data_IF_327396580590
#
_entry.id   IF_327396580590
#
_cell.length_a   1.000
_cell.length_b   1.000
_cell.length_c   1.000
_cell.angle_alpha   90.00
_cell.angle_beta   90.00
_cell.angle_gamma   90.00
#
_symmetry.space_group_name_H-M   'P 1'
#
loop_
_entity.id
_entity.type
_entity.pdbx_description
1 polymer ?
#
# COMPACT_ATOMS: atom_id res chain seq x y z
N UNK A 1 22.73 12.77 -12.28
CA UNK A 1 22.22 12.59 -11.42
C UNK A 1 21.68 13.04 -10.85
N UNK A 2 20.25 13.23 -10.67
CA UNK A 2 20.23 14.50 -9.65
C UNK A 2 19.59 13.94 -8.38
N UNK A 3 20.69 14.39 -7.54
CA UNK A 3 20.60 14.21 -6.09
C UNK A 3 19.54 14.40 -5.73
N UNK A 4 18.33 13.13 -5.69
CA UNK A 4 17.49 12.85 -4.96
C UNK A 4 17.43 13.33 -3.32
N UNK A 5 17.31 14.76 -3.49
CA UNK A 5 17.39 15.00 -1.40
C UNK A 5 16.03 14.88 -0.91
N UNK A 6 15.53 13.59 -0.82
CA UNK A 6 14.82 12.71 0.18
C UNK A 6 15.16 13.01 1.85
N UNK A 7 14.45 13.45 2.42
CA UNK A 7 14.76 13.82 3.86
C UNK A 7 13.70 12.86 4.79
N UNK A 8 14.94 12.12 5.02
CA UNK A 8 14.64 10.99 6.22
C UNK A 8 14.35 11.39 7.95
N UNK A 9 12.78 11.22 8.65
CA UNK A 9 12.12 11.23 9.43
C UNK A 9 11.49 10.62 10.05
N UNK A 10 11.31 10.39 11.02
CA UNK A 10 10.51 10.06 12.16
C UNK A 10 9.68 10.71 13.10
N UNK A 11 8.29 9.80 13.23
CA UNK A 11 7.33 10.39 13.97
C UNK A 11 6.99 9.29 15.43
N UNK A 12 6.64 9.80 16.19
CA UNK A 12 6.02 8.94 17.49
C UNK A 12 4.47 9.18 17.38
N UNK A 13 3.77 8.17 16.88
CA UNK A 13 2.23 8.35 16.80
C UNK A 13 1.35 7.17 17.11
N UNK A 14 0.39 7.16 18.33
CA UNK A 14 -0.44 5.73 18.73
C UNK A 14 0.42 4.72 19.06
N UNK A 15 1.77 5.01 20.12
CA UNK A 15 2.80 4.36 20.94
C UNK A 15 3.80 4.06 19.92
N UNK A 16 3.96 3.68 18.67
CA UNK A 16 4.63 3.29 17.85
C UNK A 16 5.72 4.41 17.37
N UNK A 17 7.17 4.13 16.91
CA UNK A 17 8.02 5.35 16.43
C UNK A 17 7.44 4.51 14.55
N UNK A 18 7.41 5.79 13.59
CA UNK A 18 7.15 5.51 12.48
C UNK A 18 8.35 6.06 12.02
N UNK A 19 8.81 5.45 10.93
CA UNK A 19 9.99 6.02 9.56
C UNK A 19 8.98 6.57 8.90
N UNK A 20 9.22 8.06 8.37
CA UNK A 20 8.95 8.31 7.19
C UNK A 20 9.52 8.88 6.02
N UNK A 21 9.72 9.41 4.42
CA UNK A 21 10.46 9.66 3.59
C UNK A 21 9.97 10.86 3.26
N UNK A 22 10.52 12.77 3.03
CA UNK A 22 9.41 13.42 2.73
C UNK A 22 10.07 14.41 2.00
N UNK A 23 9.33 15.09 0.75
CA UNK A 23 10.24 16.13 0.09
C UNK A 23 8.41 17.06 -0.13
N UNK A 24 9.16 18.51 -0.20
CA UNK A 24 8.13 19.40 -1.15
C UNK A 24 7.55 20.52 -0.28
N UNK A 25 6.61 20.89 -0.56
CA UNK A 25 6.17 21.67 0.54
C UNK A 25 4.66 22.27 0.03
N UNK A 26 3.47 22.52 1.12
CA UNK A 26 1.85 23.09 1.04
C UNK A 26 1.15 22.03 1.12
N UNK A 27 0.35 21.45 1.02
CA UNK A 27 -0.88 20.62 1.04
C UNK A 27 -0.22 19.23 1.12
N UNK A 28 -0.73 18.28 2.04
CA UNK A 28 -0.29 17.12 2.42
C UNK A 28 -0.47 16.07 1.40
N UNK A 29 -0.07 15.16 0.77
CA UNK A 29 0.22 14.16 0.23
C UNK A 29 0.78 13.03 1.02
N UNK A 30 -0.04 11.93 1.47
CA UNK A 30 0.60 10.99 2.15
C UNK A 30 0.31 9.54 1.74
N UNK A 31 1.64 8.76 1.45
CA UNK A 31 1.61 7.56 0.53
C UNK A 31 2.10 6.38 1.43
N UNK A 32 1.27 5.23 0.78
CA UNK A 32 0.99 4.22 1.84
C UNK A 32 1.28 2.88 0.84
N UNK A 33 2.68 2.03 1.49
CA UNK A 33 3.15 1.05 0.46
C UNK A 33 2.11 0.10 1.01
N UNK A 34 2.76 -1.18 0.12
CA UNK A 34 2.01 -2.63 0.36
C UNK A 34 3.26 -3.64 1.02
N UNK A 35 2.46 -4.99 0.46
CA UNK A 35 3.42 -5.97 0.84
C UNK A 35 4.26 -6.34 -0.19
N UNK A 36 5.75 -6.87 -0.30
CA UNK A 36 6.59 -6.61 0.61
C UNK A 36 7.51 -5.37 0.54
N UNK A 37 6.68 -4.40 0.12
CA UNK A 37 7.15 -2.98 -0.14
C UNK A 37 7.67 -2.04 1.49
N UNK A 38 8.32 -1.41 0.82
CA UNK A 38 8.36 -0.22 2.15
C UNK A 38 8.41 1.72 1.21
N UNK A 39 8.92 2.58 1.80
CA UNK A 39 8.29 3.92 1.55
C UNK A 39 9.24 4.27 -0.12
N UNK A 40 10.40 3.31 -0.28
CA UNK A 40 10.74 3.14 -1.54
C UNK A 40 9.85 3.01 -2.90
N UNK A 41 9.43 2.20 -2.68
CA UNK A 41 7.90 1.81 -3.50
C UNK A 41 7.46 3.25 -3.89
N UNK A 42 7.57 3.75 -3.47
CA UNK A 42 7.07 5.50 -4.48
C UNK A 42 8.24 6.32 -4.29
N UNK A 43 9.33 5.84 -5.13
CA UNK A 43 10.87 6.63 -5.20
C UNK A 43 10.32 7.77 -6.17
N UNK A 44 9.78 7.16 -7.41
CA UNK A 44 8.73 7.34 -8.45
C UNK A 44 8.39 8.98 -8.20
N UNK A 45 7.02 9.01 -7.47
CA UNK A 45 6.12 9.75 -7.42
C UNK A 45 6.53 10.77 -5.88
N UNK A 46 7.34 10.45 -5.67
CA UNK A 46 7.79 11.29 -4.49
C UNK A 46 8.56 12.60 -5.24
N UNK A 47 9.17 12.46 -6.18
CA UNK A 47 9.89 13.92 -7.25
C UNK A 47 9.07 14.21 -7.25
N UNK A 48 7.85 13.64 -8.40
CA UNK A 48 7.07 14.54 -8.82
C UNK A 48 5.91 15.15 -8.25
N UNK A 49 5.67 14.74 -7.12
CA UNK A 49 4.40 15.14 -6.70
C UNK A 49 5.20 15.95 -5.28
N UNK A 50 6.47 15.97 -5.26
CA UNK A 50 7.08 17.36 -4.19
C UNK A 50 7.43 18.81 -5.05
N UNK A 51 6.98 18.83 -6.29
CA UNK A 51 6.69 20.10 -7.01
C UNK A 51 5.57 20.49 -6.65
N UNK A 52 4.11 19.70 -6.24
CA UNK A 52 3.04 20.51 -5.84
C UNK A 52 2.95 20.35 -4.57
N UNK A 53 3.36 19.26 -3.28
CA UNK A 53 2.73 19.25 -2.13
C UNK A 53 3.69 18.72 -1.13
N UNK A 54 3.48 18.67 -0.11
CA UNK A 54 4.34 18.11 1.08
C UNK A 54 4.18 16.55 1.09
N UNK A 55 5.17 16.14 -0.03
CA UNK A 55 5.21 14.49 -0.10
C UNK A 55 5.28 14.00 1.18
N UNK A 56 4.61 13.13 2.02
CA UNK A 56 5.32 12.24 2.66
C UNK A 56 4.85 10.76 2.33
N UNK A 57 5.92 9.81 2.49
CA UNK A 57 6.06 8.67 2.07
C UNK A 57 6.16 7.65 3.60
N UNK A 58 5.52 6.75 3.68
CA UNK A 58 5.54 6.38 5.39
C UNK A 58 6.37 4.79 5.13
N UNK A 59 6.86 4.24 5.78
CA UNK A 59 6.87 3.12 6.09
C UNK A 59 6.02 2.01 7.71
N UNK A 60 5.08 1.62 7.13
CA UNK A 60 3.85 1.36 7.51
C UNK A 60 4.77 0.65 8.94
N UNK A 61 4.02 0.26 9.77
CA UNK A 61 3.88 -0.16 11.45
C UNK A 61 4.63 -1.73 11.11
N UNK A 62 5.58 -1.91 11.34
CA UNK A 62 6.44 -3.41 10.98
C UNK A 62 7.59 -3.38 9.52
N UNK A 63 7.38 -2.20 8.92
CA UNK A 63 8.44 -2.80 7.95
C UNK A 63 9.30 -1.64 7.47
N UNK A 64 10.83 -1.97 7.73
CA UNK A 64 11.44 -1.25 7.49
C UNK A 64 12.05 -0.57 8.85
N UNK A 65 12.40 0.61 8.78
CA UNK A 65 12.96 1.68 9.65
C UNK A 65 11.81 1.63 11.00
N UNK A 66 10.28 1.38 10.48
CA UNK A 66 9.26 2.05 11.39
C UNK A 66 9.80 0.52 12.47
N UNK A 67 8.87 0.78 13.71
CA UNK A 67 8.92 0.24 14.87
C UNK A 67 8.23 -1.14 14.94
N UNK A 68 9.19 -2.25 14.97
CA UNK A 68 7.79 -3.77 15.04
C UNK A 68 7.49 -4.22 16.10
N UNK A 69 5.77 -4.14 16.82
CA UNK A 69 5.68 -4.74 17.95
C UNK A 69 5.49 -6.12 17.73
N UNK A 70 5.70 -6.94 18.59
CA UNK A 70 6.09 -8.62 18.59
C UNK A 70 4.69 -9.16 18.56
N UNK A 71 3.92 -8.35 19.14
CA UNK A 71 2.61 -8.33 19.25
C UNK A 71 1.85 -9.17 18.11
N UNK A 72 1.05 -10.08 17.78
CA UNK A 72 0.35 -10.28 16.52
C UNK A 72 -1.03 -9.23 16.28
N UNK A 73 -1.73 -8.89 17.88
CA UNK A 73 -2.57 -8.01 18.17
C UNK A 73 -2.36 -6.61 17.86
N UNK A 74 -0.92 -6.34 17.42
CA UNK A 74 -0.78 -4.81 17.14
C UNK A 74 -0.82 -4.78 15.85
N UNK A 75 -1.17 -5.99 14.78
CA UNK A 75 -1.32 -5.78 13.24
C UNK A 75 -2.48 -5.68 12.60
N UNK A 76 -3.80 -5.14 13.34
CA UNK A 76 -5.14 -4.96 12.94
C UNK A 76 -5.36 -3.64 12.44
N UNK A 77 -6.46 -3.56 11.83
CA UNK A 77 -6.77 -2.27 10.92
C UNK A 77 -7.11 -0.96 11.69
N UNK A 78 -7.68 -1.38 12.54
CA UNK A 78 -8.14 -0.36 13.82
C UNK A 78 -6.32 0.29 14.56
N UNK A 79 -5.53 -0.38 14.49
CA UNK A 79 -3.86 0.11 15.01
C UNK A 79 -3.53 0.73 14.07
N UNK A 80 -3.90 0.46 12.52
CA UNK A 80 -3.13 0.83 11.11
C UNK A 80 -3.64 2.54 11.35
N UNK A 81 -5.23 2.59 10.84
CA UNK A 81 -5.77 3.77 10.93
C UNK A 81 -5.29 4.43 12.16
N UNK A 82 -4.70 4.33 13.26
CA UNK A 82 -4.64 4.83 14.70
C UNK A 82 -3.47 5.65 14.02
N UNK A 83 -2.79 4.85 13.94
CA UNK A 83 -1.11 5.47 12.80
C UNK A 83 -1.39 6.86 12.15
N UNK A 84 -2.33 5.98 10.59
CA UNK A 84 -2.53 6.92 9.71
C UNK A 84 -3.09 8.71 10.12
N UNK A 85 -3.64 8.45 11.66
CA UNK A 85 -4.76 9.20 12.17
C UNK A 85 -3.29 10.55 12.92
N UNK A 86 -2.73 9.64 13.72
CA UNK A 86 -1.57 10.23 14.54
C UNK A 86 -0.15 10.78 13.24
N UNK A 87 0.07 10.24 12.47
CA UNK A 87 1.02 10.83 11.31
C UNK A 87 0.22 12.09 10.67
N UNK A 88 -1.14 11.90 10.75
CA UNK A 88 -1.44 13.69 9.18
C UNK A 88 -1.51 14.82 10.99
N UNK A 89 -1.96 14.37 11.66
CA UNK A 89 -1.79 15.34 13.40
C UNK A 89 -0.63 15.62 13.82
N UNK A 90 0.37 14.62 13.72
CA UNK A 90 1.65 14.92 14.08
C UNK A 90 2.58 15.60 12.92
N UNK A 91 1.88 15.81 12.04
CA UNK A 91 2.80 16.48 10.56
C UNK A 91 2.18 17.85 10.85
N UNK A 92 1.18 18.11 11.65
CA UNK A 92 0.52 19.25 11.99
C UNK A 92 -1.04 19.79 10.51
N UNK A 93 -1.09 18.86 10.11
CA UNK A 93 -2.19 18.52 8.79
C UNK A 93 -3.97 18.19 9.63
N UNK A 94 -4.78 18.52 9.22
CA UNK A 94 -6.18 18.26 9.82
C UNK A 94 -6.79 17.10 8.23
N UNK A 95 -5.90 17.17 7.44
CA UNK A 95 -6.57 16.41 6.06
C UNK A 95 -5.27 16.17 4.99
N UNK A 96 -5.35 15.26 4.11
CA UNK A 96 -4.19 14.97 3.00
C UNK A 96 -4.68 14.36 2.04
N UNK A 97 -4.53 14.29 1.00
CA UNK A 97 -4.77 13.62 -0.10
C UNK A 97 -3.88 12.24 0.06
N UNK A 98 -4.92 10.88 0.29
CA UNK A 98 -4.00 9.76 1.14
C UNK A 98 -3.96 8.56 -0.49
N UNK A 99 -2.34 8.40 -0.95
CA UNK A 99 -2.66 7.54 -1.85
C UNK A 99 -2.13 5.96 -1.17
N UNK A 100 -2.68 5.06 -1.47
CA UNK A 100 -2.43 3.52 -1.31
C UNK A 100 -2.01 2.75 -2.42
N UNK A 101 -1.09 1.41 -2.04
CA UNK A 101 -0.98 0.69 -2.80
C UNK A 101 -0.80 -0.43 -2.32
N UNK A 102 -1.89 -1.75 -2.40
CA UNK A 102 -1.88 -2.97 -1.82
C UNK A 102 -2.69 -2.88 -0.61
N UNK A 103 -1.70 -3.18 0.51
CA UNK A 103 -2.33 -3.06 2.19
C UNK A 103 -2.07 -1.90 2.75
N UNK A 104 -1.55 -0.93 1.51
CA UNK A 104 -1.54 0.63 2.18
C UNK A 104 -2.61 0.78 1.60
N UNK A 105 -3.36 0.72 0.42
CA UNK A 105 -4.76 1.20 -0.29
C UNK A 105 -5.52 0.66 0.54
N UNK A 106 -5.66 -0.52 1.10
CA UNK A 106 -6.20 -1.93 2.10
C UNK A 106 -6.84 -0.69 3.70
N UNK A 107 -5.95 -0.32 3.86
CA UNK A 107 -5.71 0.89 4.84
C UNK A 107 -6.63 2.43 4.88
N UNK A 108 -5.87 2.78 3.40
CA UNK A 108 -6.59 4.05 2.83
C UNK A 108 -8.29 3.92 2.32
N UNK A 109 -8.15 3.13 2.25
CA UNK A 109 -9.98 2.53 2.15
C UNK A 109 -10.21 2.56 3.71
N UNK A 110 -10.32 1.62 4.45
CA UNK A 110 -10.90 1.83 5.42
C UNK A 110 -10.81 3.32 6.14
N UNK A 111 -9.59 3.57 6.35
CA UNK A 111 -9.43 5.08 6.63
C UNK A 111 -10.60 5.88 6.01
N UNK A 112 -10.69 6.18 4.89
CA UNK A 112 -11.53 7.17 4.33
C UNK A 112 -12.65 7.31 4.80
N UNK A 113 -13.33 5.42 4.76
CA UNK A 113 -14.73 5.46 5.48
C UNK A 113 -14.80 5.94 6.84
N UNK A 114 -13.51 5.66 7.75
CA UNK A 114 -13.93 5.56 9.14
C UNK A 114 -13.12 7.54 9.59
N UNK A 115 -12.87 8.15 8.79
CA UNK A 115 -12.31 9.41 8.96
C UNK A 115 -12.28 10.59 7.16
N UNK A 116 -13.68 10.55 6.88
CA UNK A 116 -13.69 10.97 5.24
C UNK A 116 -13.57 12.41 5.88
N UNK A 117 -13.72 12.88 6.60
CA UNK A 117 -13.20 14.84 6.95
C UNK A 117 -11.76 14.85 7.27
N UNK A 118 -10.85 13.65 7.29
CA UNK A 118 -8.89 13.99 6.74
C UNK A 118 -8.85 13.46 5.43
N UNK A 119 -9.56 13.47 4.51
CA UNK A 119 -9.08 12.51 3.33
C UNK A 119 -9.67 13.71 2.36
N UNK A 120 -9.12 14.25 1.74
CA UNK A 120 -9.80 15.01 0.88
C UNK A 120 -9.79 14.67 -0.67
N UNK A 121 -8.92 13.83 -0.71
CA UNK A 121 -8.68 12.83 -2.40
C UNK A 121 -8.16 11.40 -1.90
N UNK A 122 -9.10 10.61 -2.51
CA UNK A 122 -8.32 9.34 -2.08
C UNK A 122 -7.62 8.18 -3.62
N UNK A 123 -6.83 8.03 -3.13
CA UNK A 123 -6.31 6.98 -4.60
C UNK A 123 -5.46 5.82 -4.72
N UNK A 124 -6.16 4.88 -5.10
CA UNK A 124 -5.98 3.36 -4.93
C UNK A 124 -5.05 2.85 -5.81
N UNK A 125 -4.42 2.00 -5.93
CA UNK A 125 -3.33 1.19 -6.52
C UNK A 125 -3.47 -0.38 -6.31
N UNK A 126 -3.82 -1.23 -7.22
CA UNK A 126 -4.30 -2.35 -7.37
C UNK A 126 -4.46 -2.78 -5.92
N UNK A 127 -5.25 -2.70 -5.35
CA UNK A 127 -5.92 -3.32 -4.29
C UNK A 127 -7.63 -3.01 -4.08
N UNK A 128 -8.62 -3.42 -4.34
CA UNK A 128 -10.02 -3.48 -4.83
C UNK A 128 -10.66 -2.73 -3.33
N UNK A 129 -11.78 -2.36 -3.76
CA UNK A 129 -12.77 -2.08 -2.35
C UNK A 129 -13.05 -3.16 -1.39
N UNK A 130 -12.93 -2.92 -0.03
CA UNK A 130 -12.78 -4.35 0.48
C UNK A 130 -14.61 -4.97 0.44
N UNK A 131 -15.18 -4.44 0.12
CA UNK A 131 -16.66 -5.71 -0.15
C UNK A 131 -16.25 -6.11 -1.01
N UNK A 132 -15.68 -5.24 -2.06
CA UNK A 132 -15.53 -6.41 -3.39
C UNK A 132 -14.77 -7.59 -3.33
N UNK A 133 -13.16 -7.27 -2.69
CA UNK A 133 -12.17 -8.55 -1.83
C UNK A 133 -12.94 -9.63 -1.11
N UNK A 134 -14.28 -9.14 -0.45
CA UNK A 134 -14.45 -10.43 0.41
C UNK A 134 -15.64 -11.19 -0.63
N UNK A 135 -16.42 -10.24 -1.34
CA UNK A 135 -17.10 -11.21 -2.54
C UNK A 135 -15.85 -11.98 -3.17
N UNK A 136 -14.69 -11.20 -4.02
CA UNK A 136 -13.35 -11.76 -4.73
C UNK A 136 -13.33 -13.26 -4.16
N UNK A 137 -13.31 -12.93 -2.65
CA UNK A 137 -12.69 -14.59 -2.38
C UNK A 137 -13.84 -15.48 -2.54
N UNK A 138 -14.88 -15.34 -2.63
CA UNK A 138 -15.80 -16.44 -2.73
C UNK A 138 -15.55 -17.10 -4.14
N UNK A 139 -15.18 -16.57 -4.82
CA UNK A 139 -14.71 -17.04 -6.33
C UNK A 139 -13.29 -17.91 -6.46
N UNK A 140 -14.06 -19.10 -6.76
CA UNK A 140 -12.32 -20.30 -7.14
C UNK A 140 -11.70 -19.84 -7.54
N UNK A 141 -11.75 -18.46 -8.92
CA UNK A 141 -10.84 -17.73 -9.55
C UNK A 141 -9.38 -16.95 -8.33
N UNK A 142 -10.29 -16.52 -7.67
CA UNK A 142 -9.56 -15.29 -6.74
C UNK A 142 -8.90 -15.88 -5.31
N UNK A 143 -10.02 -17.11 -5.00
CA UNK A 143 -9.36 -17.52 -4.21
C UNK A 143 -8.00 -18.67 -4.13
N UNK A 144 -8.00 -19.13 -5.55
CA UNK A 144 -6.41 -19.66 -5.77
C UNK A 144 -5.53 -18.29 -6.01
N UNK A 145 -5.50 -17.24 -6.67
CA UNK A 145 -4.66 -16.11 -6.72
C UNK A 145 -4.53 -15.83 -5.11
N UNK A 146 -5.10 -15.65 -3.92
CA UNK A 146 -4.70 -15.48 -3.41
C UNK A 146 -4.62 -17.10 -1.81
N UNK A 147 -4.29 -17.95 -2.17
CA UNK A 147 -4.04 -19.24 -1.53
C UNK A 147 -2.35 -18.70 -0.72
N UNK A 148 -2.39 -18.09 -0.86
CA UNK A 148 -0.50 -17.68 0.02
C UNK A 148 -0.74 -17.27 1.21
N UNK A 149 -2.21 -16.24 1.36
CA UNK A 149 -2.42 -16.17 2.26
C UNK A 149 -2.80 -17.00 3.84
N UNK A 150 -3.05 -18.08 2.88
CA UNK A 150 -3.04 -19.87 3.57
C UNK A 150 -1.92 -19.93 3.96
N UNK A 151 -0.54 -19.86 3.17
CA UNK A 151 0.36 -20.49 3.87
C UNK A 151 0.76 -19.63 4.95
N UNK A 152 0.56 -17.79 4.72
CA UNK A 152 0.77 -17.66 5.71
C UNK A 152 0.21 -16.90 7.01
N UNK A 153 -0.56 -18.46 7.22
CA UNK A 153 -1.11 -18.49 8.66
C UNK A 153 -0.09 -19.46 9.29
N UNK A 154 0.49 -19.60 8.69
CA UNK A 154 1.58 -21.29 9.32
C UNK A 154 2.49 -20.47 10.60
N UNK A 155 2.95 -20.46 11.50
CA UNK A 155 3.77 -19.84 12.46
C UNK A 155 4.95 -20.56 12.02
N UNK A 156 6.03 -19.51 11.75
CA UNK A 156 7.66 -19.59 11.58
C UNK A 156 8.23 -20.24 9.93
N UNK A 157 7.13 -20.91 9.48
CA UNK A 157 7.38 -21.77 7.96
C UNK A 157 7.47 -20.17 7.42
N UNK A 158 6.55 -19.39 7.00
CA UNK A 158 6.29 -18.42 5.78
C UNK A 158 7.75 -17.78 5.98
N UNK A 159 8.33 -17.59 7.47
CA UNK A 159 9.25 -16.70 7.51
C UNK A 159 10.40 -17.53 6.75
N UNK A 160 11.08 -18.51 7.18
CA UNK A 160 12.11 -19.66 7.21
C UNK A 160 11.80 -19.74 5.12
N UNK A 161 10.63 -19.68 4.91
CA UNK A 161 10.45 -19.67 3.54
C UNK A 161 10.98 -18.61 2.54
N UNK A 162 10.53 -17.21 2.81
CA UNK A 162 10.85 -16.02 2.96
C UNK A 162 12.56 -15.76 2.80
N UNK A 163 13.21 -16.34 3.77
CA UNK A 163 14.17 -16.20 3.93
C UNK A 163 15.47 -17.04 3.35
N UNK A 164 14.74 -18.13 3.02
CA UNK A 164 15.36 -19.07 2.24
C UNK A 164 16.39 -18.88 0.83
N UNK A 165 17.45 -19.11 0.44
CA UNK A 165 17.87 -18.55 -0.53
C UNK A 165 17.97 -17.39 -0.79
N UNK A 166 18.42 -16.66 -0.06
CA UNK A 166 18.82 -15.14 -0.28
C UNK A 166 17.66 -14.17 -0.62
N UNK A 167 16.30 -14.12 0.10
CA UNK A 167 15.20 -13.81 0.07
C UNK A 167 14.49 -13.68 -1.74
N UNK A 168 14.77 -15.31 -2.37
CA UNK A 168 14.87 -14.97 -3.62
C UNK A 168 13.26 -15.12 -4.17
N UNK A 169 12.38 -15.49 -2.85
CA UNK A 169 11.00 -15.67 -3.09
C UNK A 169 10.65 -14.38 -3.12
N UNK A 170 10.99 -13.50 -2.06
CA UNK A 170 11.00 -11.66 -2.38
C UNK A 170 11.28 -11.31 -3.97
N UNK A 171 12.09 -11.83 -4.35
CA UNK A 171 12.81 -11.00 -5.76
C UNK A 171 11.80 -11.54 -7.12
N UNK A 172 11.31 -13.04 -6.77
CA UNK A 172 10.20 -13.75 -7.68
C UNK A 172 9.31 -12.71 -7.75
N UNK A 173 8.78 -12.62 -6.31
CA UNK A 173 7.39 -11.61 -6.46
C UNK A 173 7.50 -10.06 -7.19
N UNK A 174 8.63 -9.45 -7.28
CA UNK A 174 8.96 -8.46 -8.13
C UNK A 174 8.79 -8.80 -9.09
N UNK A 175 10.46 -9.18 -9.80
CA UNK A 175 10.48 -9.77 -10.92
C UNK A 175 9.67 -10.27 -11.64
N UNK A 176 9.21 -11.81 -11.25
CA UNK A 176 8.11 -12.72 -11.47
C UNK A 176 7.04 -12.17 -12.19
N UNK A 177 6.19 -10.97 -11.34
CA UNK A 177 5.22 -11.00 -10.80
C UNK A 177 4.94 -9.49 -12.28
N UNK A 178 6.56 -8.64 -12.57
CA UNK A 178 6.40 -7.57 -13.07
C UNK A 178 6.32 -8.31 -14.79
N UNK A 179 5.11 -7.89 -15.67
CA UNK A 179 5.62 -7.66 -17.09
C UNK A 179 5.91 -6.81 -17.75
N UNK A 180 6.79 -5.73 -17.29
CA UNK A 180 8.06 -4.67 -17.27
C UNK A 180 9.41 -5.53 -16.55
N UNK A 181 9.87 -6.21 -17.25
CA UNK A 181 10.83 -7.00 -16.13
C UNK A 181 12.21 -6.04 -16.09
N UNK A 182 12.26 -4.53 -16.34
CA UNK A 182 13.15 -4.23 -16.51
C UNK A 182 12.39 -2.99 -15.58
N UNK A 183 11.63 -2.97 -14.82
CA UNK A 183 10.87 -2.40 -13.65
C UNK A 183 11.47 -1.96 -12.75
N UNK A 184 12.56 -3.81 -11.94
CA UNK A 184 13.06 -3.49 -10.94
C UNK A 184 14.73 -4.11 -11.36
N UNK A 185 15.67 -2.98 -11.26
CA UNK A 185 17.11 -2.97 -11.06
C UNK A 185 17.85 -3.70 -9.85
N UNK A 186 18.76 -4.39 -10.13
CA UNK A 186 19.11 -5.26 -8.59
C UNK A 186 19.79 -4.54 -7.30
N UNK A 187 19.50 -3.44 -7.63
CA UNK A 187 19.68 -2.15 -6.53
C UNK A 187 18.54 -2.18 -5.98
N UNK A 188 17.30 -2.18 -6.97
CA UNK A 188 15.86 -2.25 -6.05
C UNK A 188 15.62 -3.41 -5.83
N UNK A 189 16.27 -4.68 -5.82
CA UNK A 189 15.64 -5.65 -5.07
C UNK A 189 16.22 -6.07 -4.33
N UNK A 190 17.39 -5.72 -3.99
CA UNK A 190 18.56 -5.36 -2.57
C UNK A 190 18.29 -4.66 -1.59
N UNK A 191 17.93 -3.52 -2.41
CA UNK A 191 16.64 -2.60 -1.29
C UNK A 191 15.61 -3.22 -0.69
N UNK A 192 15.06 -3.79 -1.36
CA UNK A 192 13.50 -4.30 -0.62
C UNK A 192 14.20 -5.68 0.18
N UNK A 193 14.90 -6.75 -0.29
CA UNK A 193 15.55 -7.42 0.41
C UNK A 193 16.03 -6.96 2.01
N UNK A 194 16.85 -6.29 2.07
CA UNK A 194 17.37 -5.63 3.02
C UNK A 194 15.98 -5.04 3.56
N UNK A 195 15.36 -4.40 3.68
CA UNK A 195 14.44 -4.05 3.88
C UNK A 195 13.56 -5.07 5.49
N UNK A 196 13.29 -6.32 4.58
CA UNK A 196 12.80 -7.63 5.08
C UNK A 196 13.60 -8.13 6.03
N UNK A 197 14.93 -8.06 5.44
CA UNK A 197 16.21 -8.54 6.26
C UNK A 197 16.11 -8.26 8.14
N UNK A 198 15.54 -6.77 8.37
CA UNK A 198 15.68 -6.04 9.15
C UNK A 198 14.87 -7.13 10.36
N UNK A 199 15.61 -6.91 11.88
CA UNK A 199 15.11 -7.78 12.58
C UNK A 199 13.76 -7.90 13.17
N UNK A 200 12.83 -8.58 12.62
CA UNK A 200 11.37 -9.04 13.25
C UNK A 200 10.63 -8.33 11.99
N UNK A 201 11.17 -7.45 10.74
CA UNK A 201 10.42 -7.21 9.49
C UNK A 201 9.76 -8.07 9.31
N UNK A 202 10.07 -9.51 9.25
CA UNK A 202 9.07 -10.69 8.20
C UNK A 202 8.19 -11.02 8.76
N UNK A 203 7.98 -11.24 10.27
CA UNK A 203 7.07 -11.45 11.00
C UNK A 203 6.26 -10.65 10.89
N UNK A 204 6.68 -9.43 10.93
CA UNK A 204 5.64 -8.40 11.00
C UNK A 204 4.57 -7.59 10.05
N UNK A 205 5.11 -7.80 9.11
CA UNK A 205 4.46 -7.99 7.67
C UNK A 205 3.76 -8.87 7.35
N UNK A 206 4.19 -10.20 7.67
CA UNK A 206 2.99 -11.36 7.68
C UNK A 206 1.84 -11.77 8.75
N UNK A 207 2.08 -10.51 10.24
CA UNK A 207 0.95 -10.54 10.46
C UNK A 207 -0.23 -9.51 10.33
N UNK A 208 0.43 -9.26 9.10
CA UNK A 208 -1.12 -8.83 8.46
C UNK A 208 -2.20 -9.44 7.52
N UNK A 209 -1.60 -10.57 7.48
CA UNK A 209 -2.04 -11.70 6.51
C UNK A 209 -2.83 -12.16 7.67
N UNK A 210 -2.03 -12.48 8.85
CA UNK A 210 -2.42 -13.81 10.51
C UNK A 210 -3.52 -12.98 10.85
N UNK A 211 -4.30 -11.50 10.94
CA UNK A 211 -5.11 -11.20 11.37
C UNK A 211 -5.73 -10.93 10.01
N UNK A 212 -6.18 -11.13 9.07
CA UNK A 212 -6.88 -11.19 8.15
C UNK A 212 -8.28 -10.97 8.34
N UNK A 213 -8.45 -13.02 8.38
CA UNK A 213 -10.04 -13.26 8.33
C UNK A 213 -10.63 -13.17 9.92
N UNK A 214 -9.82 -12.24 11.03
CA UNK A 214 -9.98 -12.02 12.35
C UNK A 214 -10.69 -10.69 12.39
N UNK A 215 -10.29 -9.80 10.83
CA UNK A 215 -10.34 -8.40 10.90
C UNK A 215 -12.00 -7.92 10.82
N UNK A 216 -12.62 -7.03 11.07
CA UNK A 216 -13.71 -6.38 11.12
C UNK A 216 -14.75 -6.37 9.84
N UNK A 217 -13.22 -5.99 8.67
CA UNK A 217 -13.22 -5.07 8.10
C UNK A 217 -14.29 -6.38 6.50
N UNK A 218 -14.15 -7.69 6.83
CA UNK A 218 -14.63 -8.14 6.08
C UNK A 218 -16.43 -8.80 6.07
N UNK A 219 -16.85 -8.24 7.21
CA UNK A 219 -17.99 -8.74 7.95
C UNK A 219 -18.41 -7.14 8.35
N UNK A 220 -18.03 -6.40 7.83
CA UNK A 220 -18.86 -4.84 7.60
C UNK A 220 -19.58 -4.32 6.89
N UNK A 221 -21.07 -3.87 6.66
CA UNK A 221 -21.79 -3.04 5.79
C UNK A 221 -21.18 -1.72 5.37
N UNK A 222 -20.99 -1.97 3.86
CA UNK A 222 -20.06 -0.57 3.58
C UNK A 222 -20.90 0.21 3.21
N UNK A 223 -21.20 1.38 3.17
CA UNK A 223 -21.99 2.33 2.84
C UNK A 223 -21.44 2.83 1.40
N UNK A 224 -22.03 4.46 1.24
CA UNK A 224 -21.52 5.30 -0.09
C UNK A 224 -20.02 5.90 0.61
N UNK A 225 -18.80 5.96 0.16
CA UNK A 225 -18.04 6.69 0.51
C UNK A 225 -18.45 8.16 -0.26
N UNK A 226 -18.19 9.19 0.45
CA UNK A 226 -18.50 10.68 -0.25
C UNK A 226 -16.82 11.01 -0.73
N UNK A 227 -16.10 10.64 0.12
CA UNK A 227 -14.43 11.01 -0.70
C UNK A 227 -13.91 10.82 -2.11
N UNK A 228 -14.32 11.70 -3.09
CA UNK A 228 -13.69 11.66 -4.24
C UNK A 228 -12.29 10.39 -4.50
N UNK A 229 -12.58 9.77 -5.41
CA UNK A 229 -11.59 8.77 -5.92
C UNK A 229 -11.58 8.15 -7.02
N UNK A 230 -9.89 8.16 -7.08
CA UNK A 230 -9.52 7.63 -8.39
C UNK A 230 -8.62 5.54 -7.92
N UNK A 231 -9.34 4.82 -8.59
CA UNK A 231 -8.58 3.34 -9.17
C UNK A 231 -8.04 3.67 -9.92
N UNK A 232 -5.91 3.20 -10.20
CA UNK A 232 -5.76 2.89 -11.02
C UNK A 232 -4.96 1.33 -11.00
N UNK A 233 -5.29 0.70 -12.12
CA UNK A 233 -5.10 -1.03 -12.23
C UNK A 233 -4.11 -1.67 -12.83
N UNK A 234 -3.30 -2.18 -13.11
CA UNK A 234 -2.41 -3.69 -13.59
C UNK A 234 -3.28 -4.57 -14.08
N UNK A 235 -3.99 -4.65 -15.30
CA UNK A 235 -4.87 -5.38 -15.31
C UNK A 235 -4.20 -7.27 -15.65
N UNK A 236 -2.63 -7.18 -15.55
CA UNK A 236 -2.13 -8.44 -15.90
C UNK A 236 -1.59 -8.24 -14.24
N UNK A 237 -2.16 -8.11 -12.93
CA UNK A 237 -1.94 -8.72 -11.67
C UNK A 237 -2.37 -9.90 -11.42
N UNK A 238 -1.25 -10.50 -11.34
CA UNK A 238 -1.62 -12.34 -10.62
C UNK A 238 -2.11 -12.54 -9.39
N UNK A 239 -2.23 -11.41 -8.59
CA UNK A 239 -2.55 -11.64 -7.12
C UNK A 239 -4.19 -11.57 -7.11
N UNK A 240 -4.43 -10.19 -7.48
CA UNK A 240 -5.65 -9.98 -7.70
C UNK A 240 -6.22 -9.78 -9.03
N UNK A 241 -7.15 -10.30 -8.84
CA UNK A 241 -8.16 -10.01 -10.10
C UNK A 241 -8.75 -8.44 -10.66
N UNK A 242 -8.33 -8.17 -12.22
CA UNK A 242 -9.47 -7.45 -12.56
C UNK A 242 -10.59 -7.19 -12.07
N UNK A 243 -11.34 -8.04 -12.40
CA UNK A 243 -12.84 -8.45 -11.68
C UNK A 243 -13.02 -7.77 -10.28
N UNK A 244 -12.12 -8.26 -9.65
CA UNK A 244 -12.07 -7.37 -8.48
C UNK A 244 -12.97 -5.66 -7.99
N UNK A 245 -12.66 -5.21 -9.31
CA UNK A 245 -13.02 -3.84 -9.26
C UNK A 245 -14.35 -3.53 -9.56
N UNK A 246 -15.21 -4.33 -10.54
CA UNK A 246 -16.27 -3.85 -11.05
C UNK A 246 -17.12 -4.29 -10.00
N UNK A 247 -18.03 -3.29 -10.24
CA UNK A 247 -19.42 -2.69 -9.27
C UNK A 247 -18.67 -1.95 -7.45
N UNK A 248 -17.87 -1.69 -7.83
CA UNK A 248 -16.92 -0.51 -7.28
C UNK A 248 -17.74 0.80 -6.38
N UNK A 249 -18.53 1.05 -7.81
CA UNK A 249 -19.25 2.34 -8.01
C UNK A 249 -20.15 2.55 -6.49
N UNK A 250 -21.03 1.18 -6.50
CA UNK A 250 -22.28 1.04 -5.82
C UNK A 250 -21.62 1.07 -4.15
N UNK A 251 -20.09 1.55 -4.38
CA UNK A 251 -19.87 2.19 -2.86
C UNK A 251 -18.85 3.29 -3.22
N UNK A 252 -18.91 3.81 -4.05
CA UNK A 252 -18.39 5.36 -4.07
C UNK A 252 -18.61 6.20 -4.54
N UNK A 253 -19.12 7.37 -4.37
CA UNK A 253 -20.34 8.73 -4.93
C UNK A 253 -19.42 8.97 -6.53
N UNK A 254 -18.28 9.38 -6.24
CA UNK A 254 -17.65 10.10 -7.23
C UNK A 254 -15.89 9.25 -7.56
N UNK A 255 -16.32 8.33 -8.64
CA UNK A 255 -15.09 6.86 -8.57
C UNK A 255 -15.18 7.28 -9.80
N UNK A 256 -13.51 7.52 -10.29
CA UNK A 256 -12.79 7.09 -11.27
C UNK A 256 -11.83 5.89 -11.10
N UNK A 257 -12.15 5.05 -12.35
CA UNK A 257 -10.60 3.90 -12.94
C UNK A 257 -10.08 4.06 -13.87
N UNK A 258 -8.96 4.03 -13.37
CA UNK A 258 -7.85 4.08 -14.99
C UNK A 258 -7.40 2.33 -14.73
N UNK A 259 -7.36 1.84 -16.30
CA UNK A 259 -6.69 0.73 -16.66
C UNK A 259 -5.67 0.89 -16.84
N UNK A 260 -4.82 -0.03 -17.10
CA UNK A 260 -3.18 0.24 -17.51
C UNK A 260 -2.94 -1.64 -17.92
N UNK A 261 -3.40 -1.99 -19.04
CA UNK A 261 -3.06 -2.98 -19.74
C UNK A 261 -2.33 -4.39 -20.09
N UNK A 262 -0.69 -3.53 -19.95
CA UNK A 262 0.18 -4.27 -20.05
C UNK A 262 1.21 -3.92 -18.93
N UNK A 263 0.59 -4.23 -17.38
CA UNK A 263 0.86 -3.89 -16.30
C UNK A 263 0.36 -4.71 -14.99
N UNK A 264 1.42 -5.05 -14.05
CA UNK A 264 0.77 -5.98 -13.15
C UNK A 264 0.68 -5.21 -11.81
N UNK A 265 1.00 -5.56 -10.59
CA UNK A 265 0.91 -5.04 -9.44
C UNK A 265 1.21 -4.06 -9.45
N UNK A 266 2.22 -3.94 -9.60
CA UNK A 266 3.49 -2.82 -9.25
C UNK A 266 3.39 -1.55 -10.20
N UNK A 267 2.27 -1.23 -10.42
CA UNK A 267 2.00 0.07 -10.65
C UNK A 267 2.45 1.18 -10.61
N UNK A 268 2.79 1.76 -10.03
CA UNK A 268 3.35 2.82 -9.46
C UNK A 268 5.50 2.44 -9.89
N UNK A 269 5.79 1.60 -9.80
CA UNK A 269 7.28 0.99 -10.12
C UNK A 269 7.09 0.60 -11.49
N UNK A 270 6.29 -0.16 -12.32
CA UNK A 270 6.06 -0.79 -13.50
C UNK A 270 6.12 0.40 -14.83
N UNK A 271 5.28 1.34 -14.44
CA UNK A 271 4.89 2.37 -15.50
C UNK A 271 4.32 3.60 -14.56
N UNK A 272 5.49 4.23 -14.21
CA UNK A 272 5.60 5.71 -13.34
C UNK A 272 5.36 6.67 -13.31
N UNK A 273 5.69 6.68 -15.42
CA UNK A 273 5.46 8.09 -15.77
C UNK A 273 3.57 8.33 -16.24
N UNK A 274 3.31 6.51 -16.42
CA UNK A 274 1.57 6.67 -16.90
C UNK A 274 0.92 6.78 -15.26
N UNK A 275 1.32 6.43 -14.15
CA UNK A 275 0.63 6.44 -13.43
C UNK A 275 0.75 8.08 -12.39
N UNK A 276 2.03 8.70 -12.85
CA UNK A 276 1.89 10.25 -12.09
C UNK A 276 0.57 11.04 -13.18
N UNK A 277 0.85 10.82 -14.49
CA UNK A 277 -0.17 11.71 -15.34
C UNK A 277 -1.89 11.30 -14.99
N UNK A 278 -1.65 9.72 -14.42
CA UNK A 278 -2.84 10.10 -13.98
C UNK A 278 -3.86 10.35 -12.91
N UNK A 279 -2.75 10.38 -12.10
CA UNK A 279 -2.73 11.20 -10.76
C UNK A 279 -3.16 12.56 -10.89
N UNK A 280 -1.89 13.16 -11.80
CA UNK A 280 -2.40 14.47 -12.06
C UNK A 280 -3.43 15.08 -13.14
N UNK A 281 -3.67 14.28 -14.02
CA UNK A 281 -4.95 14.84 -14.22
C UNK A 281 -6.00 14.81 -13.50
N UNK A 282 -5.76 13.68 -12.68
CA UNK A 282 -7.23 13.38 -11.67
C UNK A 282 -7.11 14.61 -10.44
N UNK A 283 -6.26 14.98 -10.24
CA UNK A 283 -5.57 16.88 -9.85
C UNK A 283 -6.12 18.07 -9.92
N UNK A 284 -6.26 18.07 -11.36
CA UNK A 284 -6.00 18.81 -12.07
C UNK A 284 -4.80 19.65 -12.23
N UNK A 285 -3.29 19.02 -12.11
CA UNK A 285 -2.51 19.95 -11.87
C UNK A 285 -1.82 20.21 -13.47
#
# INVERSE_FOLDING_TARGET
MIETSWKHDYITTNGIKLHYVTQGEGALMLMLHGFPEFWYSWRHQISEFAKYFKVVAVDLRGYNDSEKPQEKSAYVMDEFMKDIQGLIKGLEYEKCILVGHDWGGAIAWCFAYAHPEMVERLIILNIPHPAKFSEGLRTPGQLLKSSYMFLFQLPWLPELLMQSLDYQLLENAFKGMAVNKNAFSQADIEAYKNAAAKRGALTAMLNYYRNIFQDKMFNKSWGILEVPTLMIWGEKDTALGKELTYGTEAYVRDLQIKYIPDCSHWVQQEQPELVNQYIQDYLGL
#
